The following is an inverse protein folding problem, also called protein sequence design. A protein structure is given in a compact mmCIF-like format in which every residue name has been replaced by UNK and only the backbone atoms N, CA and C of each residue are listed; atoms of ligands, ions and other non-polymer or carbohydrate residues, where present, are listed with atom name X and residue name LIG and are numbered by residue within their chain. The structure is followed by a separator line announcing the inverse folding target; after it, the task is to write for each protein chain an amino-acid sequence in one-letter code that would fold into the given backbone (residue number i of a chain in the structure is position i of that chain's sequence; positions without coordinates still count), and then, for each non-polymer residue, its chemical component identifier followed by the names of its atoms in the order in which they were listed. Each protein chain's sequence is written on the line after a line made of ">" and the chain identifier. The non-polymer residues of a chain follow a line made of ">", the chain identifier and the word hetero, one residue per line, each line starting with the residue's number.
data_IF_123809743883
#
_entry.id   IF_123809743883
#
_cell.length_a   1.000
_cell.length_b   1.000
_cell.length_c   1.000
_cell.angle_alpha   90.00
_cell.angle_beta   90.00
_cell.angle_gamma   90.00
#
_symmetry.space_group_name_H-M   'P 1'
#
loop_
_entity.id
_entity.type
_entity.pdbx_description
1 polymer ?
#
# COMPACT_ATOMS: atom_id res chain seq x y z
N UNK A 1 0.16 42.97 -32.11
CA UNK A 1 -0.31 43.65 -30.65
C UNK A 1 -0.10 42.47 -29.61
N UNK A 2 0.86 42.14 -29.15
CA UNK A 2 1.95 41.09 -28.37
C UNK A 2 1.92 41.68 -26.94
N UNK A 3 1.27 41.05 -25.83
CA UNK A 3 1.37 41.36 -24.08
C UNK A 3 -0.06 40.38 -23.73
N UNK A 4 0.34 39.65 -23.04
CA UNK A 4 0.16 38.78 -22.24
C UNK A 4 0.30 37.32 -21.75
N UNK A 5 0.94 37.32 -21.65
CA UNK A 5 2.10 35.89 -21.50
C UNK A 5 2.70 36.16 -20.32
N UNK A 6 1.79 36.26 -18.65
CA UNK A 6 2.88 36.44 -17.60
C UNK A 6 1.49 35.81 -16.55
N UNK A 7 1.11 34.84 -15.93
CA UNK A 7 1.22 33.99 -15.21
C UNK A 7 1.16 32.53 -14.92
N UNK A 8 2.34 31.96 -15.34
CA UNK A 8 2.17 30.70 -14.84
C UNK A 8 2.67 30.16 -13.20
N UNK A 9 2.32 30.89 -12.24
CA UNK A 9 2.29 30.60 -11.05
C UNK A 9 1.38 30.77 -10.45
N UNK A 10 0.11 30.90 -10.84
CA UNK A 10 -1.32 30.33 -10.46
C UNK A 10 -1.82 29.41 -10.52
N UNK A 11 -1.43 28.23 -9.29
CA UNK A 11 -2.35 26.65 -9.37
C UNK A 11 -3.50 26.87 -9.42
N UNK A 12 -4.00 28.29 -9.76
CA UNK A 12 -5.62 27.67 -10.01
C UNK A 12 -6.02 27.41 -11.45
N UNK A 13 -4.81 27.62 -12.31
CA UNK A 13 -5.04 27.40 -13.98
C UNK A 13 -5.55 26.16 -14.33
N UNK A 14 -5.30 25.46 -13.31
CA UNK A 14 -5.54 23.66 -13.46
C UNK A 14 -6.44 23.26 -13.10
N UNK A 15 -7.26 24.19 -12.29
CA UNK A 15 -8.60 23.61 -12.22
C UNK A 15 -9.83 24.10 -13.38
N UNK A 16 -9.49 25.00 -13.96
CA UNK A 16 -10.46 25.79 -14.68
C UNK A 16 -11.08 24.75 -16.16
N UNK A 17 -10.61 23.67 -15.68
CA UNK A 17 -11.54 22.31 -16.71
C UNK A 17 -12.72 21.96 -16.25
N UNK A 18 -13.32 22.44 -15.36
CA UNK A 18 -14.71 22.04 -14.85
C UNK A 18 -15.29 23.54 -14.31
N UNK A 19 -15.34 24.39 -15.46
CA UNK A 19 -15.48 26.08 -15.39
C UNK A 19 -16.96 25.92 -15.20
N UNK A 20 -18.14 24.79 -16.03
CA UNK A 20 -19.58 25.00 -16.24
C UNK A 20 -20.70 24.86 -14.88
N UNK A 21 -19.64 24.33 -13.73
CA UNK A 21 -20.96 23.81 -12.51
C UNK A 21 -20.02 24.32 -11.01
N UNK A 22 -19.80 25.24 -10.89
CA UNK A 22 -19.32 25.97 -9.77
C UNK A 22 -19.96 27.78 -9.94
N UNK A 23 -21.06 27.60 -9.57
CA UNK A 23 -22.37 28.70 -9.38
C UNK A 23 -21.89 29.68 -8.26
N UNK A 24 -21.29 29.34 -7.29
CA UNK A 24 -20.91 29.99 -6.10
C UNK A 24 -19.32 30.24 -5.49
N UNK A 25 -19.28 31.41 -5.36
CA UNK A 25 -17.32 31.39 -4.90
C UNK A 25 -17.25 30.69 -3.33
N UNK A 26 -18.24 30.48 -2.82
CA UNK A 26 -18.34 29.73 -1.71
C UNK A 26 -18.09 28.25 -1.96
N UNK A 27 -18.49 27.42 -2.93
CA UNK A 27 -18.33 26.25 -3.13
C UNK A 27 -16.68 26.24 -3.44
N UNK A 28 -15.96 27.31 -4.32
CA UNK A 28 -14.82 27.35 -4.98
C UNK A 28 -13.81 27.12 -3.51
N UNK A 29 -14.10 28.05 -2.45
CA UNK A 29 -13.97 28.07 -1.35
C UNK A 29 -13.35 27.00 -0.18
N UNK A 30 -14.50 26.60 -0.42
CA UNK A 30 -14.51 24.82 0.08
C UNK A 30 -13.84 23.97 -0.74
N UNK A 31 -14.03 23.77 -1.73
CA UNK A 31 -13.20 22.79 -2.53
C UNK A 31 -11.86 23.27 -2.79
N UNK A 32 -11.39 24.51 -2.35
CA UNK A 32 -10.10 24.94 -2.20
C UNK A 32 -9.63 24.57 -1.09
N UNK A 33 -10.17 24.29 0.35
CA UNK A 33 -9.67 24.24 1.34
C UNK A 33 -9.98 23.14 1.40
N UNK A 34 -11.07 21.85 0.95
CA UNK A 34 -10.55 20.76 0.73
C UNK A 34 -9.07 19.92 -0.13
N UNK A 35 -9.13 20.97 -0.91
CA UNK A 35 -7.83 20.16 -1.61
C UNK A 35 -6.70 20.47 -0.87
N UNK A 36 -6.69 21.76 -0.28
CA UNK A 36 -5.15 21.99 0.87
C UNK A 36 -5.14 21.55 1.88
N UNK A 37 -6.75 21.00 2.71
CA UNK A 37 -6.59 19.85 3.60
C UNK A 37 -5.91 18.26 3.26
N UNK A 38 -6.29 17.78 2.13
CA UNK A 38 -6.23 16.63 1.79
C UNK A 38 -4.32 16.97 1.54
N UNK A 39 -3.71 18.03 0.55
CA UNK A 39 -2.42 17.52 0.52
C UNK A 39 -1.78 18.22 1.70
N UNK A 40 -2.11 18.71 2.90
CA UNK A 40 -1.21 18.70 4.00
C UNK A 40 -1.41 17.17 4.87
N UNK A 41 -2.28 16.47 4.75
CA UNK A 41 -1.79 15.31 5.22
C UNK A 41 -1.62 14.31 4.97
N UNK A 42 -1.27 13.90 3.13
CA UNK A 42 -0.36 13.28 3.02
C UNK A 42 1.19 13.19 3.26
N UNK A 43 1.28 14.96 2.92
CA UNK A 43 2.79 14.94 3.22
C UNK A 43 3.05 14.81 4.90
N UNK A 44 2.07 15.03 5.67
CA UNK A 44 2.56 14.58 6.72
C UNK A 44 2.58 13.08 6.99
N UNK A 45 1.80 12.39 6.28
CA UNK A 45 2.66 10.88 6.77
C UNK A 45 3.79 10.60 5.96
N UNK A 46 3.89 11.15 5.22
CA UNK A 46 4.91 11.06 4.22
C UNK A 46 6.43 11.29 5.09
N UNK A 47 5.99 13.39 5.86
CA UNK A 47 6.83 13.00 6.99
C UNK A 47 7.74 12.22 8.00
N UNK A 48 6.20 11.62 8.45
CA UNK A 48 6.29 10.56 9.60
C UNK A 48 6.89 9.20 8.97
N UNK A 49 6.64 8.93 8.06
CA UNK A 49 6.99 7.92 7.68
C UNK A 49 8.50 7.61 7.27
N UNK A 50 9.60 8.90 6.66
CA UNK A 50 10.69 9.47 6.59
C UNK A 50 11.23 9.23 8.08
N UNK A 51 10.74 9.90 8.93
CA UNK A 51 11.24 10.08 10.01
C UNK A 51 11.19 8.98 10.72
N UNK A 52 10.40 7.98 10.57
CA UNK A 52 10.26 6.18 11.31
C UNK A 52 11.68 5.44 10.94
N UNK A 53 11.69 6.05 9.29
CA UNK A 53 12.30 5.07 8.49
C UNK A 53 13.83 5.49 8.92
N UNK A 54 14.15 6.95 9.52
CA UNK A 54 15.42 7.58 9.70
C UNK A 54 15.87 7.02 11.20
N UNK A 55 14.83 6.13 12.16
CA UNK A 55 15.16 5.50 13.40
C UNK A 55 15.85 4.24 13.02
N UNK A 56 16.70 4.19 14.46
CA UNK A 56 17.57 2.82 14.68
C UNK A 56 16.24 2.31 15.48
N UNK A 57 15.37 1.69 14.64
CA UNK A 57 14.54 0.77 14.79
C UNK A 57 14.53 -0.37 13.86
N UNK A 58 14.03 -1.54 14.12
CA UNK A 58 14.47 -2.53 13.48
C UNK A 58 13.47 -4.05 13.59
N UNK A 59 12.72 -4.77 12.53
CA UNK A 59 12.11 -5.76 12.30
C UNK A 59 10.61 -5.42 13.13
N UNK A 60 9.77 -5.89 13.85
CA UNK A 60 8.79 -6.33 14.40
C UNK A 60 8.11 -4.51 14.86
N UNK A 61 9.26 -3.83 15.62
CA UNK A 61 9.03 -2.58 16.21
C UNK A 61 8.59 -1.69 15.34
N UNK A 62 9.25 -1.46 13.92
CA UNK A 62 9.30 -0.77 13.01
C UNK A 62 8.06 -0.84 12.40
N UNK A 63 7.43 -2.04 12.03
CA UNK A 63 6.26 -2.59 11.27
C UNK A 63 4.99 -2.14 12.05
N UNK A 64 4.89 -2.31 13.60
CA UNK A 64 4.32 -1.96 14.44
C UNK A 64 4.20 -0.60 14.75
N UNK A 65 5.00 0.67 14.29
CA UNK A 65 5.38 1.97 14.01
C UNK A 65 4.70 1.88 12.73
N UNK A 66 5.16 1.65 11.63
CA UNK A 66 4.41 1.82 10.71
C UNK A 66 2.97 2.13 10.41
N UNK A 67 2.45 0.73 11.28
CA UNK A 67 0.86 0.90 11.21
C UNK A 67 0.40 1.69 12.10
N UNK A 68 0.85 1.97 13.09
CA UNK A 68 -0.17 3.38 14.11
C UNK A 68 0.47 4.31 13.11
N UNK A 69 1.13 4.89 12.80
CA UNK A 69 1.38 6.06 11.98
C UNK A 69 0.31 5.97 10.91
N UNK A 70 0.38 5.16 9.85
CA UNK A 70 -0.38 4.80 8.94
C UNK A 70 -2.51 5.24 9.24
N UNK A 71 -2.68 4.41 10.22
CA UNK A 71 -3.83 4.16 11.34
C UNK A 71 -4.11 6.01 11.80
N UNK A 72 -3.24 6.20 12.10
CA UNK A 72 -3.44 7.70 12.84
C UNK A 72 -3.86 8.66 11.72
N UNK A 73 -2.60 8.79 10.49
CA UNK A 73 -2.71 9.70 9.51
C UNK A 73 -3.82 9.29 8.32
N UNK A 74 -4.14 7.99 7.96
CA UNK A 74 -5.43 7.97 7.40
C UNK A 74 -6.51 8.09 8.42
N UNK A 75 -6.93 8.77 9.63
CA UNK A 75 -7.92 8.55 10.18
C UNK A 75 -8.93 7.71 10.49
N UNK A 76 -8.23 6.32 10.61
CA UNK A 76 -9.03 4.97 10.43
C UNK A 76 -8.46 3.91 11.72
N UNK A 77 -9.50 3.44 11.85
CA UNK A 77 -9.40 2.33 13.70
C UNK A 77 -8.53 1.59 13.08
N UNK A 78 -8.22 0.40 12.04
CA UNK A 78 -7.41 -0.25 11.48
C UNK A 78 -6.28 -0.40 10.57
N UNK A 79 -4.80 -0.55 10.72
CA UNK A 79 -4.05 -0.35 9.29
C UNK A 79 -3.59 -1.99 10.08
N UNK A 80 -3.35 -3.04 9.24
CA UNK A 80 -2.47 -4.28 9.41
C UNK A 80 -1.99 -4.43 8.02
N UNK A 81 -0.77 -5.50 8.43
CA UNK A 81 0.22 -5.52 7.07
C UNK A 81 -0.12 -7.36 7.22
N UNK A 82 0.00 -8.07 6.25
CA UNK A 82 -0.27 -9.28 5.95
C UNK A 82 1.43 -9.19 4.84
N UNK A 83 2.16 -10.75 5.38
CA UNK A 83 2.86 -10.71 4.58
C UNK A 83 2.85 -12.24 3.92
N UNK A 84 3.22 -12.75 2.81
CA UNK A 84 3.52 -14.07 2.57
C UNK A 84 4.25 -14.85 3.28
N UNK A 85 3.78 -15.96 3.87
CA UNK A 85 4.61 -16.62 4.55
C UNK A 85 5.35 -18.03 3.56
N UNK A 86 4.54 -18.46 2.78
CA UNK A 86 4.76 -19.40 1.62
C UNK A 86 4.17 -18.43 0.29
N UNK A 87 3.69 -19.29 -0.81
CA UNK A 87 3.24 -19.37 -1.97
C UNK A 87 1.82 -18.99 -2.03
N UNK A 88 0.91 -19.25 -0.68
CA UNK A 88 -0.49 -19.23 -0.94
C UNK A 88 -0.92 -18.77 0.49
N UNK A 89 0.04 -18.29 1.33
CA UNK A 89 -0.34 -17.98 2.59
C UNK A 89 -0.11 -16.90 3.35
N UNK A 90 -0.93 -15.96 3.79
CA UNK A 90 -0.89 -14.80 4.29
C UNK A 90 -0.55 -14.84 5.27
N UNK A 91 0.46 -14.35 5.96
CA UNK A 91 0.21 -14.02 7.34
C UNK A 91 0.16 -12.11 8.54
N UNK A 92 -0.70 -12.10 9.09
CA UNK A 92 -0.89 -11.21 10.13
C UNK A 92 0.28 -10.81 10.75
N UNK A 93 1.39 -9.73 10.25
CA UNK A 93 2.75 -9.61 11.02
C UNK A 93 2.79 -8.09 11.71
N UNK A 94 1.85 -7.50 11.37
CA UNK A 94 1.40 -5.83 12.37
C UNK A 94 0.02 -5.59 12.00
N UNK A 95 0.02 -5.02 13.15
CA UNK A 95 -1.45 -4.30 12.87
C UNK A 95 -1.44 -3.28 14.16
N UNK A 96 -2.75 -2.29 14.55
CA UNK A 96 -2.80 -1.53 14.52
C UNK A 96 -4.63 -1.38 14.96
N UNK A 97 -5.00 -1.79 15.94
CA UNK A 97 -6.35 -1.77 16.15
C UNK A 97 -7.29 -3.04 15.85
N UNK A 98 -6.82 -3.72 15.64
CA UNK A 98 -6.97 -5.60 15.79
C UNK A 98 -6.37 -5.76 16.97
N UNK A 99 -6.57 -7.20 17.71
CA UNK A 99 -6.24 -8.43 18.63
C UNK A 99 -4.56 -8.20 18.86
N UNK A 100 -3.91 -7.60 19.36
CA UNK A 100 -2.06 -7.92 19.05
C UNK A 100 -2.10 -9.57 19.22
N UNK A 101 -2.51 -10.38 19.84
CA UNK A 101 -2.21 -11.83 19.98
C UNK A 101 -2.24 -12.32 18.80
N UNK A 102 -3.34 -11.83 18.03
CA UNK A 102 -3.47 -12.09 16.85
C UNK A 102 -2.31 -12.20 15.65
N UNK A 103 -1.22 -11.23 15.85
CA UNK A 103 -0.17 -11.05 15.25
C UNK A 103 0.47 -12.26 15.55
N UNK A 104 0.97 -13.07 14.02
CA UNK A 104 1.76 -14.40 13.83
C UNK A 104 1.10 -15.05 13.87
N UNK A 105 -0.25 -15.29 14.24
CA UNK A 105 -1.12 -16.32 14.57
C UNK A 105 -2.16 -16.47 13.48
N UNK A 106 -2.48 -15.41 13.26
CA UNK A 106 -3.37 -15.08 11.62
C UNK A 106 -3.01 -15.43 10.58
N UNK A 107 -3.67 -16.47 9.81
CA UNK A 107 -3.18 -16.90 8.53
C UNK A 107 -4.65 -16.71 7.65
N UNK A 108 -4.01 -16.65 6.19
CA UNK A 108 -4.95 -16.45 5.19
C UNK A 108 -4.55 -16.92 3.86
N UNK A 109 -5.28 -17.64 3.15
CA UNK A 109 -5.62 -18.23 1.91
C UNK A 109 -5.50 -17.20 1.01
N UNK A 110 -4.52 -17.20 -0.32
CA UNK A 110 -4.47 -16.35 -1.71
C UNK A 110 -5.75 -16.93 -2.01
N UNK A 111 -6.50 -15.77 -1.90
CA UNK A 111 -7.92 -15.23 -2.15
C UNK A 111 -8.80 -16.06 -1.40
N UNK A 112 -8.66 -16.21 -0.29
CA UNK A 112 -9.86 -16.07 1.01
C UNK A 112 -9.62 -14.51 1.79
N UNK A 113 -10.93 -14.36 1.89
CA UNK A 113 -11.10 -12.86 2.33
C UNK A 113 -11.00 -12.20 1.03
N UNK A 114 -11.28 -10.79 1.98
CA UNK A 114 -10.84 -9.44 1.09
C UNK A 114 -9.19 -9.07 0.51
N UNK A 115 -8.80 -9.49 1.90
CA UNK A 115 -7.05 -9.59 1.74
C UNK A 115 -6.45 -10.76 0.46
N UNK A 116 -7.10 -12.22 1.23
CA UNK A 116 -6.56 -12.77 -0.05
C UNK A 116 -6.95 -12.54 -1.35
N UNK A 117 -8.34 -11.57 -1.80
CA UNK A 117 -8.32 -11.25 -3.04
C UNK A 117 -7.27 -10.07 -3.68
N UNK A 118 -7.04 -9.41 -2.68
CA UNK A 118 -6.08 -8.03 -3.17
C UNK A 118 -4.95 -9.20 -3.75
N UNK A 119 -4.46 -9.70 -2.73
CA UNK A 119 -3.23 -10.67 -3.14
C UNK A 119 -3.08 -11.29 -4.32
N UNK A 120 -4.44 -11.84 -4.74
CA UNK A 120 -4.27 -12.62 -5.62
C UNK A 120 -4.46 -12.01 -6.81
N UNK A 121 -5.42 -10.64 -7.13
CA UNK A 121 -5.78 -10.17 -8.33
C UNK A 121 -4.53 -8.96 -8.64
N UNK A 122 -3.49 -8.97 -7.62
CA UNK A 122 -2.20 -8.12 -7.54
C UNK A 122 -3.43 -6.22 -7.69
N UNK A 123 -4.34 -6.35 -7.29
CA UNK A 123 -5.35 -5.10 -7.21
C UNK A 123 -5.97 -4.29 -6.28
N UNK A 124 -5.98 -3.09 -6.63
CA UNK A 124 -5.65 -2.28 -5.18
C UNK A 124 -8.01 -2.91 -4.70
N UNK A 125 -8.62 -3.11 -3.99
CA UNK A 125 -9.92 -2.91 -3.11
C UNK A 125 -10.17 -2.03 -2.59
N UNK A 126 -11.17 -1.36 -2.86
CA UNK A 126 -11.32 0.06 -1.81
C UNK A 126 -13.27 -0.35 -1.88
N UNK A 127 -13.92 0.06 -0.73
CA UNK A 127 -15.25 -0.56 -1.12
C UNK A 127 -15.64 0.52 0.92
N UNK A 128 -16.90 0.81 0.56
CA UNK A 128 -17.81 0.86 1.88
C UNK A 128 -18.38 0.23 2.68
N UNK A 129 -18.86 -0.87 1.99
CA UNK A 129 -19.33 -1.89 2.71
C UNK A 129 -18.88 -3.46 2.78
N UNK A 130 -17.59 -3.47 3.25
CA UNK A 130 -17.08 -4.66 3.70
C UNK A 130 -17.58 -5.91 3.58
N UNK A 131 -18.42 -5.71 4.79
CA UNK A 131 -19.52 -7.21 4.76
C UNK A 131 -20.85 -7.68 3.48
N UNK A 132 -20.76 -6.58 3.10
CA UNK A 132 -21.48 -7.20 1.83
C UNK A 132 -20.63 -7.90 0.43
N UNK A 133 -19.20 -7.71 0.65
CA UNK A 133 -18.59 -7.66 -0.82
C UNK A 133 -18.44 -9.14 -0.97
N UNK A 134 -18.13 -9.90 -2.29
CA UNK A 134 -18.46 -10.86 -2.34
C UNK A 134 -16.53 -11.73 -1.75
N UNK A 135 -17.33 -12.94 -1.06
CA UNK A 135 -15.89 -13.07 -0.47
C UNK A 135 -15.47 -12.93 0.97
N UNK A 136 -16.37 -11.61 1.18
CA UNK A 136 -15.98 -11.52 3.12
C UNK A 136 -16.01 -12.36 4.07
N UNK A 137 -15.09 -12.61 4.63
CA UNK A 137 -14.52 -13.33 5.68
C UNK A 137 -14.43 -13.02 6.89
N UNK A 138 -15.12 -13.03 7.96
CA UNK A 138 -14.89 -12.67 9.30
C UNK A 138 -14.19 -13.00 10.06
N UNK A 139 -13.02 -12.56 10.84
CA UNK A 139 -12.00 -13.44 11.92
C UNK A 139 -11.88 -12.99 13.11
N UNK A 140 -12.49 -13.94 13.68
CA UNK A 140 -13.40 -13.25 15.43
C UNK A 140 -11.55 -13.33 16.10
N UNK A 141 -10.66 -14.00 15.50
CA UNK A 141 -9.52 -14.35 16.36
C UNK A 141 -8.57 -12.66 16.42
N UNK A 142 -9.14 -12.06 15.20
CA UNK A 142 -8.44 -10.49 15.11
C UNK A 142 -9.04 -10.10 16.16
N UNK A 143 -10.40 -9.94 16.75
CA UNK A 143 -11.28 -9.37 17.72
C UNK A 143 -11.65 -8.04 16.83
N UNK A 144 -11.77 -8.80 15.53
CA UNK A 144 -12.44 -7.85 14.22
C UNK A 144 -14.02 -7.59 14.94
N UNK A 145 -14.07 -6.48 15.01
CA UNK A 145 -15.63 -5.67 14.66
C UNK A 145 -15.97 -5.61 13.27
N UNK A 146 -17.26 -5.27 13.42
CA UNK A 146 -17.97 -5.58 11.72
C UNK A 146 -17.39 -3.86 11.80
N UNK A 147 -16.30 -3.81 10.71
CA UNK A 147 -15.65 -2.59 9.97
C UNK A 147 -16.43 -2.74 8.26
N UNK A 148 -16.78 -1.38 7.89
CA UNK A 148 -17.82 -1.02 7.04
C UNK A 148 -17.03 -0.73 6.07
N UNK A 149 -15.82 0.26 6.04
CA UNK A 149 -14.91 0.30 5.02
C UNK A 149 -13.57 -0.81 4.92
N UNK A 150 -13.08 -0.83 3.60
CA UNK A 150 -11.88 -1.56 3.36
C UNK A 150 -11.26 -0.91 2.47
N UNK A 151 -10.15 -0.71 2.20
CA UNK A 151 -8.83 -0.40 1.68
C UNK A 151 -7.84 -1.22 2.07
N UNK A 152 -7.73 -2.21 0.75
CA UNK A 152 -6.40 -2.67 0.61
C UNK A 152 -5.33 -2.75 -0.29
N UNK A 153 -4.39 -2.45 -0.28
CA UNK A 153 -3.30 -1.87 -1.34
C UNK A 153 -2.41 -3.09 -1.42
N UNK A 154 -1.62 -4.11 -2.93
CA UNK A 154 -0.66 -4.74 -2.80
C UNK A 154 0.63 -4.30 -2.39
N UNK A 155 1.67 -4.75 -1.60
CA UNK A 155 3.14 -4.37 -1.29
C UNK A 155 3.55 -5.58 -2.63
N UNK A 156 4.17 -5.12 -3.37
CA UNK A 156 4.71 -5.80 -4.57
C UNK A 156 6.10 -4.71 -4.94
N UNK A 157 6.81 -5.63 -5.65
CA UNK A 157 8.22 -4.92 -6.00
C UNK A 157 9.09 -5.94 -7.06
N UNK A 158 9.22 -4.98 -7.98
CA UNK A 158 9.62 -5.79 -9.46
C UNK A 158 8.67 -6.78 -10.27
N UNK A 159 7.07 -6.48 -9.68
CA UNK A 159 6.10 -7.57 -10.39
C UNK A 159 6.13 -9.03 -9.19
N UNK A 160 6.81 -9.12 -8.11
CA UNK A 160 6.72 -9.75 -7.14
C UNK A 160 6.06 -9.42 -6.11
N UNK A 161 4.64 -10.11 -6.01
CA UNK A 161 3.70 -9.87 -4.94
C UNK A 161 4.18 -10.52 -3.28
N UNK A 162 4.40 -9.34 -2.46
CA UNK A 162 4.74 -9.72 -1.24
C UNK A 162 3.96 -9.44 0.11
N UNK A 163 2.89 -9.15 -0.16
CA UNK A 163 2.34 -8.91 0.59
C UNK A 163 0.69 -8.19 0.29
N UNK A 164 -0.27 -7.68 1.79
CA UNK A 164 -1.42 -6.48 2.15
C UNK A 164 -0.71 -5.80 2.62
N UNK A 165 -1.38 -4.37 2.19
CA UNK A 165 -1.55 -3.47 3.28
C UNK A 165 -2.79 -3.02 3.41
N UNK A 166 -3.70 -3.14 4.53
CA UNK A 166 -5.02 -2.59 4.94
C UNK A 166 -5.30 -1.93 5.99
N UNK A 167 -6.30 -0.56 5.72
CA UNK A 167 -7.07 -0.14 6.28
C UNK A 167 -8.40 -0.20 6.06
N UNK A 168 -9.13 -0.13 7.69
CA UNK A 168 -10.71 -0.18 8.05
C UNK A 168 -11.18 0.66 8.72
N UNK A 169 -12.43 1.02 8.21
CA UNK A 169 -13.05 1.80 9.43
C UNK A 169 -14.39 1.70 9.76
N UNK A 170 -14.93 2.29 10.74
CA UNK A 170 -16.04 1.97 11.07
C UNK A 170 -17.32 2.68 10.28
N UNK A 171 -16.71 3.52 9.87
CA UNK A 171 -17.35 4.82 9.01
C UNK A 171 -17.20 4.03 7.42
N UNK A 172 -18.56 3.90 6.60
CA UNK A 172 -19.28 3.33 5.97
C UNK A 172 -18.77 4.34 4.71
N UNK A 173 -17.53 4.02 4.50
CA UNK A 173 -16.95 5.70 3.20
C UNK A 173 -15.91 5.10 2.08
N UNK A 174 -15.77 4.73 1.38
CA UNK A 174 -14.89 4.83 0.05
C UNK A 174 -13.60 6.09 0.40
N UNK A 175 -12.48 5.27 0.18
CA UNK A 175 -11.31 6.17 0.55
C UNK A 175 -11.09 6.90 -0.81
N UNK A 176 -10.66 8.26 -0.93
CA UNK A 176 -10.46 8.96 -1.83
C UNK A 176 -9.01 8.45 -2.89
N UNK A 177 -9.08 9.02 -3.90
CA UNK A 177 -7.37 8.39 -4.64
C UNK A 177 -6.42 8.87 -3.76
N UNK A 178 -6.31 9.92 -3.63
CA UNK A 178 -5.31 10.35 -2.53
C UNK A 178 -4.59 9.58 -1.73
N UNK A 179 -6.22 9.52 -0.53
CA UNK A 179 -6.10 8.18 0.26
C UNK A 179 -5.25 6.64 -0.30
N UNK A 180 -5.55 6.47 -1.15
CA UNK A 180 -5.25 5.13 -2.27
C UNK A 180 -3.55 5.54 -2.39
N UNK A 181 -3.43 6.42 -3.03
CA UNK A 181 -2.18 6.81 -3.39
C UNK A 181 -1.17 7.06 -2.30
N UNK A 182 -1.16 7.55 -1.27
CA UNK A 182 -0.93 7.71 0.12
C UNK A 182 -0.03 6.57 0.32
N UNK A 183 -1.51 5.71 0.29
CA UNK A 183 -1.72 4.03 0.91
C UNK A 183 -0.55 3.21 0.16
N UNK A 184 -0.77 2.82 -0.97
CA UNK A 184 0.39 2.55 -2.24
C UNK A 184 1.66 2.80 -1.39
N UNK A 185 1.79 4.25 -1.70
CA UNK A 185 2.99 4.90 -1.22
C UNK A 185 4.30 4.07 -0.06
N UNK A 186 2.99 3.91 1.15
CA UNK A 186 3.51 3.48 2.17
C UNK A 186 4.01 2.13 1.82
N UNK A 187 2.96 1.02 0.80
CA UNK A 187 3.39 -0.25 0.29
C UNK A 187 4.51 -0.33 0.05
N UNK A 188 4.79 0.68 -0.95
CA UNK A 188 6.27 0.54 -1.64
C UNK A 188 7.39 0.35 -0.81
N UNK A 189 7.45 1.37 0.10
CA UNK A 189 8.11 1.45 1.39
C UNK A 189 8.62 0.52 1.54
N UNK A 190 7.33 -0.22 2.47
CA UNK A 190 7.29 -1.57 2.96
C UNK A 190 8.18 -2.57 2.35
N UNK A 191 7.75 -2.74 0.92
CA UNK A 191 8.15 -3.44 0.12
C UNK A 191 10.03 -3.31 -0.09
N UNK A 192 10.53 -2.29 0.25
CA UNK A 192 11.61 -2.20 -0.13
C UNK A 192 12.20 -2.61 1.31
N UNK A 193 11.29 -2.45 2.35
CA UNK A 193 11.95 -2.84 3.90
C UNK A 193 11.95 -4.49 4.06
N UNK A 194 11.16 -5.21 3.00
CA UNK A 194 11.18 -6.66 3.04
C UNK A 194 12.62 -7.44 2.49
N UNK A 195 12.72 -6.76 1.75
CA UNK A 195 14.05 -7.46 1.00
C UNK A 195 15.27 -7.37 1.64
N UNK A 196 15.06 -5.75 2.63
CA UNK A 196 16.66 -5.42 3.09
C UNK A 196 16.50 -6.73 4.48
N UNK A 197 15.58 -7.89 4.72
CA UNK A 197 15.35 -8.80 5.82
C UNK A 197 15.22 -7.71 6.68
N UNK A 198 14.49 -7.23 6.87
CA UNK A 198 14.33 -6.07 8.36
C UNK A 198 13.42 -6.38 9.17
N UNK A 199 12.53 -8.02 8.43
CA UNK A 199 11.78 -8.77 9.42
C UNK A 199 11.75 -9.69 9.53
N UNK A 200 12.76 -10.64 9.12
CA UNK A 200 13.18 -11.66 9.11
C UNK A 200 14.06 -11.93 10.87
N UNK A 201 12.75 -11.79 11.27
CA UNK A 201 13.25 -13.04 12.60
C UNK A 201 13.19 -14.23 12.06
N UNK A 202 13.92 -14.81 13.37
CA UNK A 202 14.72 -16.39 13.17
C UNK A 202 13.12 -17.17 12.95
N UNK A 203 12.99 -17.74 11.42
CA UNK A 203 11.75 -18.36 11.20
C UNK A 203 11.03 -17.96 10.13
N UNK A 204 11.04 -16.85 9.54
CA UNK A 204 10.47 -16.42 8.14
C UNK A 204 11.65 -17.18 6.96
N UNK A 205 11.18 -17.76 6.32
CA UNK A 205 12.63 -18.31 5.61
C UNK A 205 11.42 -17.55 4.14
N UNK A 206 11.09 -16.01 3.58
CA UNK A 206 11.41 -15.12 2.81
C UNK A 206 12.18 -15.25 2.33
N UNK A 207 13.60 -15.80 2.40
CA UNK A 207 14.86 -15.89 1.49
C UNK A 207 14.76 -16.96 0.62
N UNK A 208 14.21 -17.38 0.74
CA UNK A 208 14.18 -18.74 -0.60
C UNK A 208 13.91 -18.59 -1.47
N UNK A 209 12.80 -17.90 -2.02
CA UNK A 209 12.44 -17.69 -3.19
C UNK A 209 13.40 -16.93 -4.24
N UNK A 210 14.89 -16.36 -4.02
CA UNK A 210 15.77 -16.21 -4.48
C UNK A 210 16.66 -16.67 -5.00
N UNK A 211 16.41 -17.99 -4.47
CA UNK A 211 17.14 -19.28 -4.92
C UNK A 211 16.79 -19.94 -6.37
N UNK A 212 15.54 -19.93 -6.53
CA UNK A 212 15.45 -20.65 -7.80
C UNK A 212 14.86 -19.61 -8.94
N UNK A 213 15.95 -20.12 -9.52
CA UNK A 213 15.93 -19.26 -11.25
C UNK A 213 14.90 -20.29 -12.41
N UNK A 214 14.23 -21.12 -11.59
CA UNK A 214 13.38 -21.69 -12.59
C UNK A 214 12.19 -21.67 -12.96
N UNK A 215 11.68 -20.54 -12.55
CA UNK A 215 10.37 -20.07 -12.75
C UNK A 215 10.01 -19.06 -13.85
N UNK A 216 11.65 -18.58 -14.21
CA UNK A 216 11.41 -17.72 -15.71
C UNK A 216 11.44 -18.75 -16.84
N UNK A 217 10.58 -19.12 -17.08
CA UNK A 217 10.51 -19.84 -18.46
C UNK A 217 9.50 -19.79 -18.79
N UNK A 218 9.47 -18.37 -19.68
CA UNK A 218 8.55 -17.91 -20.17
C UNK A 218 8.02 -18.73 -21.34
N UNK A 219 7.40 -19.48 -21.63
CA UNK A 219 6.87 -19.83 -23.30
C UNK A 219 7.11 -19.42 -24.57
N UNK A 220 8.69 -19.37 -24.69
CA UNK A 220 9.14 -18.34 -26.12
C UNK A 220 10.20 -19.60 -27.08
N UNK A 221 9.51 -20.59 -27.79
CA UNK A 221 10.74 -21.17 -28.52
C UNK A 221 10.79 -20.25 -29.65
N UNK A 222 12.38 -20.04 -29.28
CA UNK A 222 12.92 -20.51 -30.54
C UNK A 222 14.74 -20.07 -30.37
N UNK A 223 15.76 -20.97 -31.27
CA UNK A 223 17.01 -21.08 -30.70
C UNK A 223 17.64 -19.96 -31.40
N UNK A 224 18.17 -19.64 -30.73
CA UNK A 224 19.46 -17.99 -31.21
C UNK A 224 20.64 -18.66 -30.32
N UNK A 225 21.86 -18.56 -31.06
CA UNK A 225 23.37 -19.05 -30.79
C UNK A 225 23.64 -17.50 -29.52
N UNK A 226 24.16 -17.94 -28.53
CA UNK A 226 24.83 -17.16 -27.67
C UNK A 226 26.06 -16.40 -27.98
N UNK A 227 26.20 -15.31 -28.76
CA UNK A 227 27.73 -14.75 -28.75
C UNK A 227 27.94 -13.99 -27.15
N UNK A 228 29.56 -14.62 -27.02
CA UNK A 228 29.90 -14.09 -25.93
C UNK A 228 30.32 -12.20 -25.60
N UNK A 229 29.65 -12.06 -24.59
CA UNK A 229 30.98 -10.54 -24.36
C UNK A 229 31.77 -10.85 -23.39
N UNK A 230 32.90 -10.94 -24.02
CA UNK A 230 34.59 -10.61 -23.02
C UNK A 230 34.63 -9.13 -22.50
N UNK A 231 34.59 -8.84 -21.27
CA UNK A 231 35.21 -7.94 -20.55
C UNK A 231 36.66 -7.63 -20.84
N UNK A 232 36.95 -6.80 -21.41
CA UNK A 232 38.68 -6.40 -21.51
C UNK A 232 39.13 -5.55 -20.51
N UNK A 233 39.84 -6.27 -19.47
CA UNK A 233 40.38 -5.39 -18.47
C UNK A 233 41.82 -5.00 -19.32
N UNK A 234 42.17 -3.83 -19.44
CA UNK A 234 43.02 -3.01 -19.66
C UNK A 234 43.61 -2.15 -18.59
N UNK A 235 45.06 -2.11 -19.00
CA UNK A 235 45.99 -2.23 -17.41
C UNK A 235 46.17 -0.51 -16.77
#
# INVERSE_FOLDING_TARGET
>A
MLSNWKNWDDPLSYVLGCGALCQNQQDRRESYKMVKSTESESRRLLGRLRDAMAEDSAGQTRLDKITSLTARSMETEVCSIYLFRDEETLELCATEGLNPEAVHKTRMRLGEGLVGRVARSNRVVNTANAPTERGFRFMPETGEEVFSSFLGVPIQRIGEMLGVLVIQSKDAREFSADAIYALEVVAMVLAEMTELGAFVGEGAALSARHQNPALFRGTTGQEGVAEGYVWLHEP
#
